data_IF_538844526110
#
_entry.id   IF_538844526110
#
_cell.length_a   1.000
_cell.length_b   1.000
_cell.length_c   1.000
_cell.angle_alpha   90.00
_cell.angle_beta   90.00
_cell.angle_gamma   90.00
#
_symmetry.space_group_name_H-M   'P 1'
#
loop_
_entity.id
_entity.type
_entity.pdbx_description
1 polymer ?
#
# COMPACT_ATOMS: atom_id res chain seq x y z
N UNK A 1 12.59 25.59 -19.57
CA UNK A 1 12.77 24.26 -18.76
C UNK A 1 12.20 23.10 -19.78
N UNK A 2 12.66 22.03 -20.27
CA UNK A 2 11.70 20.88 -20.68
C UNK A 2 10.86 20.03 -19.64
N UNK A 3 9.56 20.25 -19.19
CA UNK A 3 8.58 20.04 -18.45
C UNK A 3 8.21 18.40 -18.86
N UNK A 4 8.45 17.33 -18.09
CA UNK A 4 8.30 15.80 -17.81
C UNK A 4 6.59 16.08 -18.38
N UNK A 5 6.63 14.69 -19.18
CA UNK A 5 4.94 14.46 -19.50
C UNK A 5 4.61 12.81 -19.17
N UNK A 6 3.51 12.73 -18.51
CA UNK A 6 2.95 11.22 -18.36
C UNK A 6 3.48 10.38 -19.34
N UNK A 7 3.86 10.83 -20.42
CA UNK A 7 4.10 9.93 -21.32
C UNK A 7 5.34 9.82 -21.69
N UNK A 8 6.18 10.61 -21.16
CA UNK A 8 7.82 10.68 -20.79
C UNK A 8 8.37 9.67 -20.06
N UNK A 9 7.32 10.05 -18.64
CA UNK A 9 7.64 9.38 -17.15
C UNK A 9 7.85 7.83 -17.70
N UNK A 10 6.40 7.14 -18.32
CA UNK A 10 6.14 6.01 -18.99
C UNK A 10 7.46 5.33 -19.31
N UNK A 11 7.69 6.18 -20.52
CA UNK A 11 8.90 5.59 -21.62
C UNK A 11 10.18 5.31 -20.78
N UNK A 12 10.69 6.58 -19.83
CA UNK A 12 11.58 6.20 -18.91
C UNK A 12 11.68 4.90 -18.40
N UNK A 13 10.25 4.87 -17.35
CA UNK A 13 10.37 3.61 -17.27
C UNK A 13 11.00 2.25 -17.55
N UNK A 14 10.00 2.19 -18.71
CA UNK A 14 10.21 1.29 -19.91
C UNK A 14 11.37 0.64 -20.37
N UNK A 15 12.17 2.12 -20.81
CA UNK A 15 13.59 2.12 -21.31
C UNK A 15 14.44 1.46 -20.31
N UNK A 16 14.35 2.05 -19.35
CA UNK A 16 15.22 1.54 -18.27
C UNK A 16 14.91 0.32 -17.39
N UNK A 17 14.15 -0.48 -17.27
CA UNK A 17 13.03 -2.13 -17.18
C UNK A 17 13.52 -2.77 -18.33
N UNK A 18 13.99 -2.34 -19.31
CA UNK A 18 14.94 -2.96 -21.15
C UNK A 18 16.22 -2.93 -20.30
N UNK A 19 16.78 -2.80 -19.31
CA UNK A 19 17.80 -3.11 -18.92
C UNK A 19 18.92 -2.32 -19.26
N UNK A 20 18.60 -0.66 -20.39
CA UNK A 20 19.09 0.38 -21.01
C UNK A 20 19.71 1.11 -19.83
N UNK A 21 21.36 1.41 -20.05
CA UNK A 21 21.96 2.47 -19.62
C UNK A 21 21.51 4.23 -19.61
N UNK A 22 21.25 4.82 -18.52
CA UNK A 22 21.04 6.47 -18.91
C UNK A 22 21.31 7.12 -20.20
N UNK A 23 22.54 6.60 -20.76
CA UNK A 23 22.65 7.33 -22.76
C UNK A 23 21.90 7.01 -23.38
N UNK A 24 21.61 5.66 -23.06
CA UNK A 24 20.44 4.38 -24.19
C UNK A 24 19.12 5.51 -23.44
N UNK A 25 18.67 4.86 -22.79
CA UNK A 25 17.26 5.86 -22.63
C UNK A 25 17.38 7.07 -22.53
N UNK A 26 18.37 8.43 -22.16
CA UNK A 26 17.84 9.30 -22.95
C UNK A 26 18.11 9.32 -24.46
N UNK A 27 19.15 9.01 -25.37
CA UNK A 27 19.38 9.28 -26.64
C UNK A 27 18.00 8.10 -27.35
N UNK A 28 17.78 6.77 -26.92
CA UNK A 28 16.96 6.10 -27.96
C UNK A 28 15.42 6.24 -27.09
N UNK A 29 15.48 5.69 -25.90
CA UNK A 29 13.96 5.76 -25.54
C UNK A 29 13.45 7.08 -25.24
N UNK A 30 13.86 8.33 -25.27
CA UNK A 30 13.45 9.76 -25.16
C UNK A 30 13.93 10.51 -25.94
N UNK A 31 13.95 9.70 -26.75
CA UNK A 31 14.45 10.85 -28.42
C UNK A 31 15.56 11.75 -28.35
N UNK A 32 16.71 11.61 -27.78
CA UNK A 32 17.26 12.64 -26.90
C UNK A 32 17.07 14.06 -26.03
N UNK A 33 15.59 13.95 -25.89
CA UNK A 33 14.62 15.07 -25.75
C UNK A 33 14.86 15.37 -23.81
N UNK A 34 15.82 14.67 -23.24
CA UNK A 34 16.17 14.88 -21.89
C UNK A 34 17.75 14.56 -21.85
N UNK A 35 18.55 15.15 -21.39
CA UNK A 35 19.87 14.06 -21.06
C UNK A 35 20.25 12.97 -20.20
N UNK A 36 20.81 12.26 -20.24
CA UNK A 36 21.02 11.43 -19.22
C UNK A 36 20.91 11.58 -17.67
N UNK A 37 21.68 12.65 -17.26
CA UNK A 37 21.22 13.51 -16.31
C UNK A 37 19.96 12.96 -15.43
N UNK A 38 19.07 14.36 -16.31
CA UNK A 38 17.72 14.49 -16.24
C UNK A 38 16.87 13.15 -15.76
N UNK A 39 17.20 12.26 -16.91
CA UNK A 39 16.52 11.01 -16.58
C UNK A 39 16.66 10.35 -15.33
N UNK A 40 18.03 10.05 -14.93
CA UNK A 40 18.69 9.52 -13.76
C UNK A 40 17.84 10.76 -12.78
N UNK A 41 17.78 11.85 -12.51
CA UNK A 41 17.16 12.56 -11.51
C UNK A 41 15.75 12.47 -11.15
N UNK A 42 14.89 11.96 -13.08
CA UNK A 42 13.59 12.25 -12.37
C UNK A 42 13.37 10.35 -12.42
N UNK A 43 14.20 9.57 -12.45
CA UNK A 43 14.17 8.13 -12.00
C UNK A 43 14.12 7.89 -10.54
N UNK A 44 14.56 8.82 -9.84
CA UNK A 44 14.91 9.26 -8.04
C UNK A 44 13.41 9.52 -7.82
N UNK A 45 13.21 11.00 -8.37
CA UNK A 45 12.20 11.58 -8.15
C UNK A 45 10.67 10.48 -8.55
N UNK A 46 10.66 9.94 -9.57
CA UNK A 46 9.66 8.85 -9.33
C UNK A 46 9.54 7.38 -8.68
N UNK A 47 11.01 7.47 -7.39
CA UNK A 47 11.47 6.55 -6.78
C UNK A 47 11.05 6.65 -5.26
N UNK A 48 11.01 8.30 -5.40
CA UNK A 48 10.72 8.57 -3.69
C UNK A 48 9.56 9.13 -3.96
N UNK A 49 8.64 9.56 -5.18
CA UNK A 49 7.06 9.93 -4.40
C UNK A 49 6.19 9.37 -3.79
N UNK A 50 5.65 10.00 -3.11
CA UNK A 50 4.73 9.88 -1.98
C UNK A 50 3.73 8.37 -2.72
N UNK A 51 3.42 7.70 -1.87
CA UNK A 51 2.11 6.76 -1.89
C UNK A 51 0.83 7.79 -1.60
N UNK A 52 -0.35 7.24 -2.48
CA UNK A 52 -1.79 7.43 -2.35
C UNK A 52 -2.26 6.98 -2.28
N UNK A 53 -3.72 6.64 -1.87
CA UNK A 53 -4.62 6.04 -1.89
C UNK A 53 -4.97 5.27 -3.15
N UNK A 54 -5.37 6.44 -4.26
CA UNK A 54 -5.27 5.79 -5.70
C UNK A 54 -4.35 5.00 -5.97
N UNK A 55 -3.15 5.29 -5.64
CA UNK A 55 -2.17 4.59 -6.40
C UNK A 55 -1.96 2.75 -5.35
N UNK A 56 -2.24 3.38 -4.41
CA UNK A 56 -2.21 1.83 -3.63
C UNK A 56 -3.69 0.99 -3.96
N UNK A 57 -4.91 1.72 -4.39
CA UNK A 57 -6.04 1.10 -4.81
C UNK A 57 -5.14 0.37 -6.41
N UNK A 58 -4.88 1.23 -7.42
CA UNK A 58 -4.37 0.56 -8.44
C UNK A 58 -3.56 -0.32 -8.02
N UNK A 59 -2.94 -0.03 -7.43
CA UNK A 59 -1.65 -1.26 -7.33
C UNK A 59 -2.05 -2.41 -6.86
N UNK A 60 -3.20 -2.21 -5.79
CA UNK A 60 -3.63 -3.90 -5.25
C UNK A 60 -4.49 -4.07 -6.44
N UNK A 61 -5.01 -3.48 -7.16
CA UNK A 61 -5.76 -4.17 -8.43
C UNK A 61 -5.43 -4.75 -9.46
N UNK A 62 -3.84 -4.30 -9.57
CA UNK A 62 -3.11 -5.03 -10.46
C UNK A 62 -2.25 -6.40 -9.49
N UNK A 63 -2.38 -6.56 -8.36
CA UNK A 63 -1.45 -7.17 -7.43
C UNK A 63 -1.04 -8.46 -8.50
N UNK A 64 -1.65 -9.10 -9.03
CA UNK A 64 -1.58 -9.70 -9.75
C UNK A 64 -0.40 -10.37 -11.34
N UNK A 65 -0.62 -8.49 -11.41
CA UNK A 65 0.16 -8.76 -12.85
C UNK A 65 1.40 -8.28 -12.22
N UNK A 66 1.69 -8.24 -10.72
CA UNK A 66 3.12 -7.87 -10.34
C UNK A 66 4.06 -8.60 -10.55
N UNK A 67 3.90 -9.90 -10.98
CA UNK A 67 4.69 -11.14 -11.17
C UNK A 67 4.96 -11.42 -12.72
N UNK A 68 3.49 -11.28 -13.29
CA UNK A 68 3.45 -11.57 -14.61
C UNK A 68 4.33 -10.26 -15.56
N UNK A 69 3.82 -9.34 -15.52
CA UNK A 69 3.99 -8.20 -16.32
C UNK A 69 4.43 -6.94 -15.63
N UNK A 70 5.42 -7.22 -14.69
CA UNK A 70 6.10 -6.30 -13.44
C UNK A 70 6.32 -4.71 -14.90
N UNK A 71 6.77 -4.93 -16.22
CA UNK A 71 6.94 -3.43 -16.61
C UNK A 71 5.52 -2.67 -17.17
N UNK A 72 4.82 -3.24 -17.60
CA UNK A 72 3.40 -2.52 -17.75
C UNK A 72 2.76 -1.72 -16.38
N UNK A 73 3.04 -2.64 -15.11
CA UNK A 73 2.51 -2.06 -14.00
C UNK A 73 3.52 -0.95 -13.55
N UNK A 74 5.03 -0.91 -13.40
CA UNK A 74 5.69 -0.03 -13.68
C UNK A 74 5.10 1.43 -14.11
N UNK A 75 5.21 1.03 -15.79
CA UNK A 75 4.70 2.38 -16.53
C UNK A 75 3.52 2.87 -16.11
N UNK A 76 2.16 2.15 -15.89
CA UNK A 76 1.19 2.54 -15.20
C UNK A 76 0.89 3.26 -14.36
N UNK A 77 1.72 3.17 -12.96
CA UNK A 77 1.97 3.58 -11.61
C UNK A 77 2.25 4.74 -12.08
N UNK A 78 3.52 5.00 -13.09
CA UNK A 78 4.20 5.56 -13.24
C UNK A 78 5.25 5.37 -11.67
N UNK A 79 5.74 4.32 -11.97
CA UNK A 79 6.88 4.05 -10.62
C UNK A 79 7.81 2.95 -10.82
N UNK A 80 8.90 2.80 -10.20
CA UNK A 80 9.93 1.98 -10.66
C UNK A 80 9.26 0.66 -9.89
N UNK A 81 9.75 -0.85 -10.53
CA UNK A 81 9.33 -1.95 -10.39
C UNK A 81 9.67 -2.39 -8.75
N UNK A 82 10.74 -1.83 -8.37
CA UNK A 82 11.47 -2.33 -7.12
C UNK A 82 10.61 -1.13 -5.56
N UNK A 83 10.13 0.13 -6.29
CA UNK A 83 9.15 0.73 -5.01
C UNK A 83 7.76 0.38 -5.25
N UNK A 84 7.28 -0.24 -6.48
CA UNK A 84 5.84 -1.25 -6.25
C UNK A 84 6.11 -2.19 -5.60
N UNK A 85 7.24 -3.11 -5.91
CA UNK A 85 7.51 -4.79 -4.83
C UNK A 85 7.26 -4.16 -2.98
N UNK A 86 8.22 -3.12 -3.17
CA UNK A 86 8.47 -2.94 -1.69
C UNK A 86 6.77 -2.64 -0.99
N UNK A 87 6.13 -1.56 -1.88
CA UNK A 87 4.74 -1.00 -1.07
C UNK A 87 3.75 -2.50 -1.27
N UNK A 88 3.80 -3.16 -1.95
CA UNK A 88 2.62 -4.02 -2.27
C UNK A 88 3.35 -5.33 -0.95
N UNK A 89 4.07 -5.06 -0.72
CA UNK A 89 4.36 -6.04 0.51
C UNK A 89 4.19 -5.81 2.26
N UNK A 90 4.22 -4.03 2.19
CA UNK A 90 3.43 -3.41 2.93
C UNK A 90 2.12 -3.37 3.01
N UNK A 91 1.41 -3.65 1.94
CA UNK A 91 -0.06 -3.49 1.66
C UNK A 91 -0.40 -4.84 2.46
N UNK A 92 0.47 -5.83 2.10
CA UNK A 92 0.03 -6.72 2.68
C UNK A 92 -0.16 -7.27 4.03
N UNK A 93 0.95 -6.53 4.41
CA UNK A 93 1.12 -6.57 6.12
C UNK A 93 0.51 -5.70 6.51
N UNK A 94 -0.29 -4.63 6.74
CA UNK A 94 -0.80 -3.62 7.16
C UNK A 94 -2.68 -4.59 6.93
N UNK A 95 -2.80 -5.29 6.06
CA UNK A 95 -4.29 -6.33 6.10
C UNK A 95 -4.01 -7.32 6.57
N UNK A 96 -2.77 -7.72 7.00
CA UNK A 96 -2.70 -9.56 7.98
C UNK A 96 -3.05 -8.20 9.21
N UNK A 97 -2.49 -7.54 9.21
CA UNK A 97 -2.47 -6.87 11.14
C UNK A 97 -3.54 -6.67 11.99
N UNK A 98 -4.36 -6.10 10.58
CA UNK A 98 -5.65 -5.76 11.20
C UNK A 98 -6.25 -7.55 10.99
N UNK A 99 -6.99 -7.33 12.82
CA UNK A 99 -7.39 -8.29 13.37
C UNK A 99 -8.54 -8.57 12.27
N UNK A 100 -9.44 -9.46 11.90
CA UNK A 100 -10.94 -9.70 11.78
C UNK A 100 -11.12 -9.24 13.23
N UNK A 101 -12.14 -7.90 13.50
CA UNK A 101 -13.06 -8.12 14.02
C UNK A 101 -14.01 -8.65 13.84
N UNK A 102 -13.70 -10.25 14.10
CA UNK A 102 -15.08 -11.13 13.92
C UNK A 102 -15.71 -10.52 15.31
N UNK A 103 -17.45 -10.04 15.01
CA UNK A 103 -17.80 -9.54 15.85
C UNK A 103 -18.69 -10.12 16.97
N UNK A 104 -17.23 -10.87 17.61
CA UNK A 104 -17.63 -11.71 18.61
C UNK A 104 -17.33 -10.59 20.27
N UNK A 105 -16.41 -9.70 19.87
CA UNK A 105 -15.77 -8.65 20.52
C UNK A 105 -16.88 -7.39 21.10
N UNK A 106 -17.90 -7.13 20.24
CA UNK A 106 -19.42 -6.42 20.48
C UNK A 106 -20.33 -7.17 21.58
N UNK A 107 -20.26 -8.08 21.70
CA UNK A 107 -21.48 -8.97 22.53
C UNK A 107 -20.92 -8.93 23.78
N UNK A 108 -19.28 -8.62 24.43
CA UNK A 108 -19.11 -9.12 25.46
C UNK A 108 -19.07 -7.52 26.43
N UNK A 109 -19.72 -6.40 25.35
CA UNK A 109 -20.04 -5.26 26.26
C UNK A 109 -21.53 -5.37 26.79
N UNK A 110 -22.45 -5.82 25.98
CA UNK A 110 -23.46 -5.88 26.47
C UNK A 110 -24.44 -7.07 27.48
N UNK A 111 -22.85 -7.53 28.61
CA UNK A 111 -23.51 -8.73 28.82
C UNK A 111 -22.93 -8.66 30.45
N UNK A 112 -22.07 -7.42 31.16
CA UNK A 112 -21.95 -7.23 31.85
C UNK A 112 -22.45 -6.44 32.98
N UNK A 113 -23.69 -5.79 32.75
CA UNK A 113 -24.57 -4.58 33.08
C UNK A 113 -25.81 -5.13 33.55
N UNK A 114 -26.11 -6.31 33.40
CA UNK A 114 -27.61 -7.08 33.71
C UNK A 114 -27.23 -8.60 34.62
N UNK A 115 -27.20 -8.48 35.48
CA UNK A 115 -26.85 -9.04 37.17
C UNK A 115 -26.06 -9.45 37.51
N UNK A 116 -24.73 -8.27 38.16
CA UNK A 116 -24.50 -8.01 39.77
C UNK A 116 -25.40 -7.17 40.90
N UNK A 117 -25.45 -8.10 41.67
CA UNK A 117 -26.56 -7.68 42.58
C UNK A 117 -28.03 -7.65 42.63
N UNK A 118 -27.86 -9.20 43.48
CA UNK A 118 -29.01 -9.57 44.52
C UNK A 118 -28.75 -10.56 45.18
N UNK A 119 -27.66 -10.31 45.97
CA UNK A 119 -26.96 -11.38 47.03
C UNK A 119 -28.24 -11.88 47.50
N UNK A 120 -27.86 -12.69 48.13
CA UNK A 120 -28.86 -14.09 49.14
C UNK A 120 -28.03 -13.45 50.46
N UNK A 121 -29.20 -13.24 51.59
CA UNK A 121 -29.24 -13.36 52.82
C UNK A 121 -30.14 -14.11 53.66
N UNK A 122 -29.46 -15.01 54.01
CA UNK A 122 -30.14 -15.95 55.15
C UNK A 122 -29.00 -16.09 56.18
N UNK A 123 -29.88 -15.53 57.32
CA UNK A 123 -29.52 -16.12 58.52
C UNK A 123 -30.68 -15.88 59.41
N UNK A 124 -31.08 -16.32 59.45
CA UNK A 124 -31.25 -17.32 61.51
C UNK A 124 -31.82 -17.08 62.42
N UNK A 125 -32.90 -17.77 62.68
CA UNK A 125 -33.22 -18.27 63.88
C UNK A 125 -33.40 -16.81 65.48
N UNK A 126 -34.95 -17.56 66.18
CA UNK A 126 -35.15 -17.70 67.43
C UNK A 126 -35.49 -16.40 68.04
N UNK A 127 -36.93 -16.73 68.73
CA UNK A 127 -37.49 -16.30 69.91
C UNK A 127 -37.94 -15.13 70.53
N UNK A 128 -39.36 -15.02 70.73
CA UNK A 128 -40.03 -14.44 71.93
C UNK A 128 -40.47 -13.19 72.54
N UNK A 129 -41.00 -12.60 73.30
CA UNK A 129 -42.34 -13.57 73.90
C UNK A 129 -43.64 -13.68 73.32
#
# INVERSE_FOLDING_TARGET
>A
MVKWSKKDEERLLDSFNGGANWHHVSRIGLSGRFDAQACREKFITLQLKAWNAEDDSRLWKSRHLIVLRPKEVSANLRRPINSIKERLIELENERKEKPFCTGIDVLNDCKEKATSSRSAKTKTDDDKP
#
